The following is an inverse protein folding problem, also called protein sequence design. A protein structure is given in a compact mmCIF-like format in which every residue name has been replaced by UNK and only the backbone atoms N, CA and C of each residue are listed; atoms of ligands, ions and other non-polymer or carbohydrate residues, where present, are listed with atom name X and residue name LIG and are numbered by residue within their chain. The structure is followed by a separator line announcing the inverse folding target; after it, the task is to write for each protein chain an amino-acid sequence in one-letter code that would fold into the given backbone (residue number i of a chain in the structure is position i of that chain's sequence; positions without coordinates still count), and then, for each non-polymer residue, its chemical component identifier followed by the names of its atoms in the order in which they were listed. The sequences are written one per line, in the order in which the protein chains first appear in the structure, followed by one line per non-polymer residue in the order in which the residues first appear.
data_IF_314436403852
#
_entry.id   IF_314436403852
#
_cell.length_a   1.000
_cell.length_b   1.000
_cell.length_c   1.000
_cell.angle_alpha   90.00
_cell.angle_beta   90.00
_cell.angle_gamma   90.00
#
_symmetry.space_group_name_H-M   'P 1'
#
loop_
_entity.id
_entity.type
_entity.pdbx_description
1 polymer ?
#
# COMPACT_ATOMS: atom_id res chain seq x y z
N UNK A 1 38.25 72.77 8.67
CA UNK A 1 39.64 72.99 9.54
C UNK A 1 39.46 72.15 10.60
N UNK A 2 41.00 72.31 11.44
CA UNK A 2 41.66 71.26 12.38
C UNK A 2 41.67 69.48 12.20
N UNK A 3 42.88 69.06 12.53
CA UNK A 3 43.83 67.91 12.07
C UNK A 3 43.98 66.98 12.84
N UNK A 4 44.00 65.90 13.07
CA UNK A 4 45.13 64.56 13.32
C UNK A 4 44.75 64.08 13.67
N UNK A 5 44.98 62.66 13.00
CA UNK A 5 45.29 61.00 13.29
C UNK A 5 46.45 60.96 13.98
N UNK A 6 46.99 59.69 14.75
CA UNK A 6 46.27 58.55 15.27
C UNK A 6 47.28 57.72 16.35
N UNK A 7 46.44 56.51 16.69
CA UNK A 7 47.54 55.34 17.46
C UNK A 7 46.09 54.47 17.73
N UNK A 8 46.55 53.51 16.85
CA UNK A 8 47.43 51.90 17.30
C UNK A 8 47.54 51.08 18.44
N UNK A 9 46.98 49.91 18.05
CA UNK A 9 46.95 48.93 18.03
C UNK A 9 45.90 47.96 18.22
N UNK A 10 45.85 47.07 17.44
CA UNK A 10 45.26 46.14 17.26
C UNK A 10 45.71 44.96 18.28
N UNK A 11 45.48 43.58 18.61
CA UNK A 11 44.04 42.89 18.31
C UNK A 11 43.41 41.73 19.82
N UNK A 12 42.34 41.79 19.30
CA UNK A 12 41.97 40.36 19.55
C UNK A 12 40.58 40.44 20.20
N UNK A 13 39.44 40.04 19.32
CA UNK A 13 38.29 38.97 19.67
C UNK A 13 38.14 38.63 18.23
N UNK A 14 38.82 38.09 17.08
CA UNK A 14 38.16 36.99 16.34
C UNK A 14 37.33 36.15 16.75
N UNK A 15 35.86 36.48 16.52
CA UNK A 15 34.90 35.33 16.54
C UNK A 15 34.13 35.49 15.03
N UNK A 16 34.92 35.18 14.03
CA UNK A 16 34.76 34.61 13.05
C UNK A 16 34.03 33.53 13.36
N UNK A 17 32.71 33.42 13.13
CA UNK A 17 32.12 31.97 12.81
C UNK A 17 32.57 31.34 11.37
N UNK A 18 33.75 30.89 11.32
CA UNK A 18 33.43 30.20 10.52
C UNK A 18 32.60 28.62 10.21
N UNK A 19 32.06 28.14 9.42
CA UNK A 19 31.61 26.66 9.38
C UNK A 19 32.67 26.42 7.83
N UNK A 20 33.77 26.30 8.25
CA UNK A 20 34.89 25.15 7.76
C UNK A 20 34.90 23.54 8.28
N UNK A 21 33.94 22.70 8.37
CA UNK A 21 33.93 21.55 9.05
C UNK A 21 33.47 20.52 7.72
N UNK A 22 34.24 20.00 6.88
CA UNK A 22 34.57 18.95 5.83
C UNK A 22 33.19 18.45 5.47
N UNK A 23 32.69 18.15 4.40
CA UNK A 23 32.42 17.29 3.46
C UNK A 23 33.07 16.02 4.29
N UNK A 24 32.08 15.28 5.18
CA UNK A 24 33.18 13.87 5.72
C UNK A 24 31.09 13.20 5.06
N UNK A 25 31.71 12.38 4.17
CA UNK A 25 30.89 11.37 3.70
C UNK A 25 29.87 10.96 4.59
N UNK A 26 28.50 11.49 4.24
CA UNK A 26 27.25 10.69 4.40
C UNK A 26 27.14 9.37 3.85
N UNK A 27 28.05 8.88 3.94
CA UNK A 27 27.48 7.23 3.10
C UNK A 27 27.07 7.06 4.50
N UNK A 28 25.95 7.05 4.93
CA UNK A 28 25.05 6.24 5.94
C UNK A 28 24.74 5.28 5.13
N UNK A 29 25.23 4.11 5.35
CA UNK A 29 25.13 2.82 4.13
C UNK A 29 23.70 2.78 3.94
N UNK A 30 23.31 2.35 2.70
CA UNK A 30 22.01 2.04 2.09
C UNK A 30 22.37 0.33 2.65
N UNK A 31 21.60 -0.33 3.43
CA UNK A 31 21.24 -1.70 4.13
C UNK A 31 20.07 -1.79 3.17
N UNK A 32 20.81 -2.62 1.91
CA UNK A 32 19.54 -3.54 1.26
C UNK A 32 19.01 -4.05 2.56
N UNK A 33 17.88 -3.67 2.42
CA UNK A 33 16.89 -4.63 3.18
C UNK A 33 17.01 -5.83 2.28
N UNK A 34 17.12 -7.14 2.47
CA UNK A 34 17.32 -7.83 2.38
C UNK A 34 15.59 -8.77 2.07
N UNK A 35 15.40 -9.11 0.68
CA UNK A 35 13.77 -9.89 0.64
C UNK A 35 13.51 -10.55 1.41
N UNK A 36 12.40 -10.54 1.89
CA UNK A 36 11.40 -11.81 2.54
C UNK A 36 12.41 -13.35 2.07
N UNK A 37 12.22 -14.24 3.42
CA UNK A 37 12.50 -15.22 2.59
C UNK A 37 11.71 -16.43 1.96
N UNK A 38 10.33 -15.65 2.34
CA UNK A 38 8.91 -16.26 2.06
C UNK A 38 9.29 -15.53 0.11
N UNK A 39 9.48 -14.39 -0.13
CA UNK A 39 9.07 -13.84 -1.16
C UNK A 39 10.43 -14.33 -2.07
N UNK A 40 11.15 -14.76 -1.84
CA UNK A 40 12.81 -14.72 -2.16
C UNK A 40 12.94 -16.33 -2.75
N UNK A 41 12.08 -17.38 -1.75
CA UNK A 41 11.97 -18.69 -1.94
C UNK A 41 10.87 -19.12 -3.00
N UNK A 42 9.36 -18.14 -3.18
CA UNK A 42 8.69 -18.16 -4.13
C UNK A 42 9.23 -17.83 -5.34
N UNK A 43 9.78 -17.04 -5.74
CA UNK A 43 10.28 -16.28 -7.08
C UNK A 43 11.33 -16.77 -7.64
N UNK A 44 12.47 -17.81 -6.99
CA UNK A 44 13.13 -18.37 -7.29
C UNK A 44 12.11 -19.85 -7.57
N UNK A 45 11.48 -20.35 -6.80
CA UNK A 45 10.98 -21.39 -7.33
C UNK A 45 9.88 -21.47 -9.08
N UNK A 46 9.57 -20.69 -8.92
CA UNK A 46 8.55 -20.06 -10.05
C UNK A 46 9.39 -19.39 -11.11
N UNK A 47 10.46 -18.68 -11.26
CA UNK A 47 11.18 -18.46 -11.97
C UNK A 47 11.92 -20.32 -12.35
N UNK A 48 12.05 -21.14 -11.72
CA UNK A 48 12.91 -22.14 -12.04
C UNK A 48 11.91 -22.73 -12.71
N UNK A 49 10.71 -22.72 -12.81
CA UNK A 49 9.31 -23.61 -13.14
C UNK A 49 9.21 -23.53 -14.74
N UNK A 50 9.62 -22.20 -15.30
CA UNK A 50 9.82 -21.80 -16.44
C UNK A 50 8.25 -21.24 -16.60
N UNK A 51 7.28 -20.77 -15.51
CA UNK A 51 6.07 -20.52 -15.54
C UNK A 51 6.01 -18.81 -16.31
N UNK A 52 7.29 -17.82 -16.32
CA UNK A 52 7.23 -16.60 -16.65
C UNK A 52 6.93 -16.95 -18.18
N UNK A 53 7.63 -17.57 -18.99
CA UNK A 53 7.58 -17.79 -20.34
C UNK A 53 6.20 -18.00 -21.00
N UNK A 54 5.46 -18.90 -19.96
CA UNK A 54 4.35 -19.00 -20.67
C UNK A 54 2.91 -17.78 -20.08
N UNK A 55 3.31 -17.18 -19.10
CA UNK A 55 2.44 -15.84 -19.02
C UNK A 55 3.13 -14.78 -20.20
N UNK A 56 4.01 -14.59 -20.42
CA UNK A 56 4.07 -13.39 -21.28
C UNK A 56 3.53 -14.10 -22.74
N UNK A 57 3.32 -15.06 -23.39
CA UNK A 57 2.59 -15.77 -24.51
C UNK A 57 1.08 -15.40 -24.06
N UNK A 58 0.77 -14.99 -22.66
CA UNK A 58 -0.95 -14.91 -22.78
C UNK A 58 -1.12 -13.29 -22.52
N UNK A 59 -0.23 -12.88 -21.57
CA UNK A 59 -0.86 -11.61 -21.18
C UNK A 59 0.32 -10.26 -21.79
N UNK A 60 0.14 -9.75 -22.70
CA UNK A 60 1.12 -8.78 -23.05
C UNK A 60 1.86 -7.89 -22.17
N UNK A 61 0.91 -7.89 -21.18
CA UNK A 61 1.42 -6.56 -20.07
C UNK A 61 2.64 -6.86 -19.46
N UNK A 62 3.03 -8.18 -19.36
CA UNK A 62 4.18 -8.90 -19.00
C UNK A 62 5.59 -8.71 -20.19
N UNK A 63 4.99 -8.57 -21.10
CA UNK A 63 6.29 -8.01 -22.12
C UNK A 63 7.09 -7.12 -21.47
N UNK A 64 8.63 -7.69 -21.55
CA UNK A 64 9.64 -6.34 -21.25
C UNK A 64 10.48 -6.77 -20.17
N UNK A 65 9.77 -7.33 -19.35
CA UNK A 65 11.22 -8.00 -18.22
C UNK A 65 11.05 -9.79 -18.84
N UNK A 66 12.56 -9.95 -18.25
CA UNK A 66 12.81 -11.04 -18.88
C UNK A 66 13.09 -12.33 -17.93
N UNK A 67 12.75 -11.92 -16.63
CA UNK A 67 12.23 -13.17 -15.57
C UNK A 67 11.28 -12.33 -14.20
N UNK A 68 10.77 -13.00 -13.41
CA UNK A 68 9.79 -13.00 -12.41
C UNK A 68 10.93 -12.09 -11.30
N UNK A 69 12.11 -12.33 -11.53
CA UNK A 69 13.42 -11.50 -10.58
C UNK A 69 13.51 -10.46 -10.90
N UNK A 70 13.73 -10.15 -12.14
CA UNK A 70 13.67 -8.54 -12.65
C UNK A 70 12.52 -7.63 -12.86
N UNK A 71 10.98 -8.48 -12.05
CA UNK A 71 10.20 -7.83 -11.87
C UNK A 71 10.01 -7.37 -10.70
N UNK A 72 10.37 -8.70 -9.89
CA UNK A 72 10.95 -8.13 -8.55
C UNK A 72 11.72 -6.91 -7.91
N UNK A 73 12.48 -7.12 -8.65
CA UNK A 73 13.40 -5.76 -8.34
C UNK A 73 13.25 -4.62 -9.28
N UNK A 74 12.77 -4.39 -10.04
CA UNK A 74 11.87 -3.26 -10.65
C UNK A 74 10.58 -2.86 -9.72
N UNK A 75 10.17 -3.79 -9.33
CA UNK A 75 8.95 -3.40 -8.33
C UNK A 75 9.60 -2.90 -6.96
N UNK A 76 10.75 -3.22 -6.11
CA UNK A 76 11.53 -2.73 -5.47
C UNK A 76 11.57 -1.04 -5.65
N UNK A 77 12.26 -1.00 -6.89
CA UNK A 77 12.84 0.02 -7.43
C UNK A 77 11.31 1.45 -7.60
N UNK A 78 10.21 0.57 -7.63
CA UNK A 78 8.76 1.61 -8.26
C UNK A 78 8.78 1.65 -9.44
N UNK A 79 9.49 1.02 -10.70
CA UNK A 79 9.19 1.36 -11.81
C UNK A 79 7.46 1.40 -12.50
N UNK A 80 7.41 2.28 -13.20
CA UNK A 80 5.77 2.24 -13.30
C UNK A 80 5.25 0.93 -14.06
N UNK A 81 5.92 0.46 -15.05
CA UNK A 81 5.63 -1.11 -15.64
C UNK A 81 5.19 -1.91 -14.94
N UNK A 82 5.74 -1.87 -13.58
CA UNK A 82 5.21 -3.71 -12.99
C UNK A 82 4.26 -3.02 -12.01
N UNK A 83 3.19 -2.44 -12.24
CA UNK A 83 1.81 -1.95 -11.88
C UNK A 83 1.42 -2.77 -12.68
N UNK A 84 0.96 -2.62 -14.13
CA UNK A 84 0.56 -3.26 -15.00
C UNK A 84 1.18 -4.93 -15.07
N UNK A 85 2.10 -5.24 -14.91
CA UNK A 85 2.84 -6.69 -14.91
C UNK A 85 1.86 -7.01 -13.42
N UNK A 86 1.64 -6.90 -12.29
CA UNK A 86 1.08 -7.07 -11.33
C UNK A 86 -0.74 -7.12 -11.53
N UNK A 87 -1.37 -6.14 -12.87
CA UNK A 87 -2.27 -6.42 -12.92
C UNK A 87 -2.18 -7.59 -13.68
N UNK A 88 -1.73 -8.11 -14.77
CA UNK A 88 -1.56 -9.20 -15.59
C UNK A 88 -1.70 -10.02 -14.86
N UNK A 89 -0.69 -10.60 -13.92
CA UNK A 89 -0.89 -11.68 -12.81
C UNK A 89 -2.01 -12.23 -12.06
N UNK A 90 -2.42 -10.54 -12.10
CA UNK A 90 -3.60 -10.69 -10.99
C UNK A 90 -4.73 -11.66 -11.74
N UNK A 91 -4.49 -10.96 -13.33
CA UNK A 91 -5.77 -11.61 -14.21
C UNK A 91 -5.65 -13.19 -14.75
N UNK A 92 -4.71 -13.68 -14.72
CA UNK A 92 -3.95 -14.93 -14.68
C UNK A 92 -4.16 -15.74 -13.31
N UNK A 93 -4.05 -15.03 -12.17
CA UNK A 93 -4.67 -15.75 -11.48
C UNK A 93 -6.19 -15.82 -10.73
N UNK A 94 -6.59 -14.68 -11.10
CA UNK A 94 -8.31 -15.03 -10.88
C UNK A 94 -9.08 -16.23 -11.47
N UNK A 95 -9.94 -16.50 -10.64
CA UNK A 95 -11.04 -17.75 -11.01
C UNK A 95 -11.77 -16.89 -11.97
N UNK A 96 -12.03 -15.84 -12.30
CA UNK A 96 -12.32 -14.99 -13.66
C UNK A 96 -11.70 -15.40 -14.65
N UNK A 97 -10.80 -15.18 -14.59
CA UNK A 97 -9.39 -15.20 -15.33
C UNK A 97 -8.95 -16.07 -15.67
N UNK A 98 -7.43 -16.25 -15.80
CA UNK A 98 -6.97 -17.50 -15.39
C UNK A 98 -6.50 -18.62 -15.00
N UNK A 99 -7.51 -18.49 -13.99
CA UNK A 99 -7.39 -19.31 -12.69
C UNK A 99 -5.93 -19.68 -12.25
N UNK A 100 -4.72 -19.54 -12.76
CA UNK A 100 -3.28 -20.13 -12.09
C UNK A 100 -3.28 -19.43 -11.01
N UNK A 101 -3.05 -20.47 -10.43
CA UNK A 101 -2.41 -20.63 -8.85
C UNK A 101 -1.08 -19.55 -8.51
N UNK A 102 -0.26 -20.11 -9.46
CA UNK A 102 0.86 -19.76 -9.69
C UNK A 102 1.22 -18.41 -9.67
N UNK A 103 0.31 -17.74 -10.62
CA UNK A 103 0.46 -16.40 -10.82
C UNK A 103 -0.53 -15.52 -9.65
N UNK A 104 -1.19 -16.18 -9.17
CA UNK A 104 -1.44 -15.94 -7.69
C UNK A 104 -0.61 -16.01 -6.65
N UNK A 105 0.37 -16.58 -6.70
CA UNK A 105 1.17 -16.77 -5.79
C UNK A 105 2.59 -15.94 -5.88
N UNK A 106 2.85 -15.64 -7.07
CA UNK A 106 3.52 -14.84 -7.78
C UNK A 106 3.53 -13.35 -7.20
N UNK A 107 1.83 -12.84 -7.38
CA UNK A 107 0.81 -11.72 -6.70
C UNK A 107 1.31 -11.44 -5.51
N UNK A 108 0.95 -12.61 -4.97
CA UNK A 108 1.38 -12.69 -3.31
C UNK A 108 2.86 -12.32 -2.78
N UNK A 109 3.52 -13.06 -3.18
CA UNK A 109 5.01 -12.77 -3.58
C UNK A 109 5.61 -11.39 -3.64
N UNK A 110 5.07 -10.88 -4.64
CA UNK A 110 5.53 -9.16 -5.18
C UNK A 110 4.45 -8.27 -3.77
N UNK A 111 3.68 -8.57 -3.56
CA UNK A 111 2.92 -7.82 -2.88
C UNK A 111 3.48 -7.78 -1.10
N UNK A 112 4.25 -8.86 -0.94
CA UNK A 112 4.91 -9.17 0.51
C UNK A 112 5.12 -8.05 1.17
N UNK A 113 6.39 -7.15 1.10
CA UNK A 113 6.80 -5.37 1.52
C UNK A 113 5.53 -5.41 1.48
N UNK A 114 4.22 -5.12 1.34
CA UNK A 114 3.20 -4.47 1.33
C UNK A 114 2.40 -5.34 2.72
N UNK A 115 2.38 -6.79 2.37
CA UNK A 115 1.44 -7.84 3.26
C UNK A 115 2.05 -7.48 5.12
N UNK A 116 3.69 -7.69 5.01
CA UNK A 116 4.38 -7.16 6.09
C UNK A 116 3.98 -5.83 6.74
N UNK A 117 3.80 -4.73 5.78
CA UNK A 117 3.33 -4.16 6.50
C UNK A 117 1.88 -3.26 6.91
N UNK A 118 1.05 -3.86 6.47
CA UNK A 118 -0.35 -4.26 6.74
C UNK A 118 -0.43 -5.02 8.34
N UNK A 119 0.08 -6.42 8.32
CA UNK A 119 0.41 -6.72 9.33
C UNK A 119 0.71 -6.34 10.52
N UNK A 120 1.60 -5.60 10.29
CA UNK A 120 2.32 -4.46 11.15
C UNK A 120 1.63 -3.58 11.63
N UNK A 121 0.77 -2.84 11.02
CA UNK A 121 -0.68 -2.33 11.63
C UNK A 121 -2.12 -2.76 11.75
N UNK A 122 -2.18 -4.16 12.19
CA UNK A 122 -3.02 -4.95 12.39
C UNK A 122 -2.28 -6.08 13.46
N UNK A 123 -1.06 -5.53 14.03
CA UNK A 123 -0.31 -6.67 15.23
C UNK A 123 -1.08 -6.90 15.57
N UNK A 124 -2.18 -6.39 16.41
CA UNK A 124 -3.08 -6.93 17.71
C UNK A 124 -3.65 -7.76 17.35
N UNK A 125 -3.99 -8.37 16.13
CA UNK A 125 -5.46 -8.55 15.36
C UNK A 125 -5.15 -9.83 14.40
N UNK A 126 -3.96 -9.87 13.49
CA UNK A 126 -3.81 -10.87 12.51
C UNK A 126 -1.90 -11.06 12.00
N UNK A 127 -1.42 -12.26 12.23
CA UNK A 127 -0.16 -12.56 11.68
C UNK A 127 0.18 -12.19 10.04
N UNK A 128 1.54 -12.07 9.60
CA UNK A 128 1.95 -11.48 8.42
C UNK A 128 1.00 -12.99 7.53
N UNK A 129 0.99 -14.21 7.61
CA UNK A 129 0.07 -15.19 6.90
C UNK A 129 -1.01 -15.12 6.63
N UNK A 130 -1.62 -14.43 7.86
CA UNK A 130 -3.17 -14.16 7.71
C UNK A 130 -3.11 -12.87 6.31
N UNK A 131 -2.00 -12.00 6.25
CA UNK A 131 -2.32 -10.94 5.47
C UNK A 131 -2.11 -11.20 4.00
N UNK A 132 -0.81 -12.45 4.42
CA UNK A 132 -0.94 -13.33 2.85
C UNK A 132 -1.94 -14.29 2.44
N UNK A 133 -2.77 -14.99 3.02
CA UNK A 133 -3.89 -15.84 2.67
C UNK A 133 -5.02 -15.14 2.08
N UNK A 134 -5.44 -13.69 2.68
CA UNK A 134 -6.36 -12.92 2.34
C UNK A 134 -5.56 -12.11 1.06
N UNK A 135 -4.53 -11.65 0.73
CA UNK A 135 -3.93 -11.02 -0.58
C UNK A 135 -4.39 -12.23 -1.54
N UNK A 136 -3.97 -13.47 -1.03
CA UNK A 136 -4.03 -14.84 -2.15
C UNK A 136 -6.16 -14.70 -2.32
N UNK A 137 -7.15 -14.82 -1.30
CA UNK A 137 -8.51 -14.89 -1.86
C UNK A 137 -8.80 -13.58 -2.29
N UNK A 138 -8.24 -12.25 -1.68
CA UNK A 138 -8.15 -11.17 -2.79
C UNK A 138 -7.77 -11.08 -4.58
N UNK A 139 -6.75 -11.92 -4.69
CA UNK A 139 -6.31 -12.22 -6.23
C UNK A 139 -7.47 -13.09 -6.99
N UNK A 140 -7.64 -14.37 -6.34
CA UNK A 140 -8.57 -15.42 -7.01
C UNK A 140 -10.15 -14.57 -6.98
N UNK A 141 -10.32 -13.79 -6.23
CA UNK A 141 -11.73 -13.20 -6.08
C UNK A 141 -11.83 -12.18 -7.34
N UNK A 142 -10.58 -11.51 -7.83
CA UNK A 142 -10.61 -10.39 -8.53
C UNK A 142 -11.35 -10.18 -10.01
N UNK A 143 -11.65 -9.30 -10.31
CA UNK A 143 -11.85 -9.29 -11.82
C UNK A 143 -10.94 -8.79 -12.82
N UNK A 144 -10.37 -9.73 -13.65
CA UNK A 144 -9.56 -9.85 -14.48
C UNK A 144 -9.30 -8.30 -15.63
N UNK A 145 -10.25 -7.41 -15.32
CA UNK A 145 -9.71 -6.11 -15.99
C UNK A 145 -9.16 -5.01 -14.76
N UNK A 146 -8.62 -5.61 -13.27
CA UNK A 146 -7.88 -4.75 -12.53
C UNK A 146 -6.92 -3.36 -13.84
N UNK A 147 -6.59 -2.62 -13.58
CA UNK A 147 -5.80 -1.51 -13.72
C UNK A 147 -4.43 -1.85 -13.40
N UNK A 148 -3.58 -0.54 -13.18
CA UNK A 148 -2.44 -0.14 -12.87
C UNK A 148 -2.31 -0.54 -11.19
N UNK A 149 -3.41 0.17 -10.52
CA UNK A 149 -4.21 0.28 -9.61
C UNK A 149 -3.99 -1.83 -8.56
N UNK A 150 -4.06 -2.21 -8.95
CA UNK A 150 -4.16 -3.75 -8.87
C UNK A 150 -3.37 -4.32 -7.32
N UNK A 151 -2.57 -3.77 -7.03
CA UNK A 151 -1.82 -3.97 -6.08
C UNK A 151 -2.51 -3.17 -5.00
N UNK A 152 -2.56 -1.66 -4.99
CA UNK A 152 -3.17 -0.88 -3.95
C UNK A 152 -4.43 -1.84 -3.44
N UNK A 153 -5.16 -1.85 -4.43
CA UNK A 153 -6.73 -2.76 -4.40
C UNK A 153 -6.95 -3.91 -3.48
N UNK A 154 -5.77 -5.03 -4.18
CA UNK A 154 -5.46 -6.17 -3.42
C UNK A 154 -5.17 -6.11 -1.93
N UNK A 155 -3.79 -5.40 -1.29
CA UNK A 155 -4.01 -4.77 -0.13
C UNK A 155 -5.06 -4.35 0.76
N UNK A 156 -5.68 -3.34 -0.07
CA UNK A 156 -6.78 -2.62 1.01
C UNK A 156 -8.05 -3.77 0.99
N UNK A 157 -7.80 -4.30 0.05
CA UNK A 157 -9.32 -5.65 0.44
C UNK A 157 -8.80 -6.25 1.28
N UNK A 158 -7.60 -6.86 1.48
CA UNK A 158 -6.87 -7.90 2.82
C UNK A 158 -7.55 -7.05 3.90
N UNK A 159 -6.69 -5.87 3.73
CA UNK A 159 -6.86 -5.02 4.70
C UNK A 159 -8.45 -5.47 5.56
N UNK A 160 -9.19 -5.01 4.22
CA UNK A 160 -10.75 -4.88 5.04
C UNK A 160 -11.41 -6.45 5.32
N UNK A 161 -11.00 -7.05 4.74
CA UNK A 161 -10.95 -8.63 5.46
C UNK A 161 -11.06 -8.48 6.76
N UNK A 162 -9.39 -8.58 7.10
CA UNK A 162 -9.18 -8.50 8.56
C UNK A 162 -9.52 -7.87 9.57
N UNK A 163 -9.69 -6.56 9.12
CA UNK A 163 -10.53 -5.41 10.22
C UNK A 163 -11.99 -5.66 10.61
N UNK A 164 -12.81 -6.61 9.66
CA UNK A 164 -14.19 -6.71 9.95
C UNK A 164 -14.25 -7.17 11.41
N UNK A 165 -15.05 -6.59 12.17
CA UNK A 165 -15.56 -7.07 13.49
C UNK A 165 -16.42 -8.30 12.97
N UNK A 166 -16.66 -9.21 13.54
CA UNK A 166 -17.58 -10.10 12.71
C UNK A 166 -17.74 -11.45 11.61
N UNK A 167 -16.09 -11.27 11.36
CA UNK A 167 -15.85 -12.69 10.72
C UNK A 167 -15.32 -13.57 11.43
N UNK A 168 -15.66 -14.05 13.28
CA UNK A 168 -15.40 -14.62 13.76
C UNK A 168 -16.53 -15.76 13.76
N UNK A 169 -16.20 -16.65 13.20
CA UNK A 169 -17.16 -18.24 12.94
C UNK A 169 -17.80 -18.73 11.80
N UNK A 170 -17.73 -17.32 10.32
CA UNK A 170 -18.39 -18.29 9.28
C UNK A 170 -16.99 -18.22 7.89
N UNK A 171 -16.37 -19.30 7.90
CA UNK A 171 -15.33 -19.81 7.08
C UNK A 171 -13.80 -19.89 7.81
N UNK A 172 -14.19 -20.90 8.54
CA UNK A 172 -13.07 -21.90 8.42
C UNK A 172 -13.40 -22.51 7.33
N UNK A 173 -13.58 -22.36 6.28
CA UNK A 173 -13.50 -23.02 4.85
C UNK A 173 -12.42 -23.91 4.96
N UNK A 174 -12.17 -25.26 4.66
CA UNK A 174 -11.18 -26.02 5.07
C UNK A 174 -10.29 -25.79 3.71
N UNK A 175 -9.25 -24.67 4.04
CA UNK A 175 -7.56 -23.80 3.48
C UNK A 175 -7.02 -24.99 2.94
N UNK A 176 -7.54 -26.05 1.72
CA UNK A 176 -6.89 -26.73 1.00
C UNK A 176 -5.46 -26.79 0.32
N UNK A 177 -5.55 -24.88 0.18
CA UNK A 177 -4.84 -24.38 -0.84
C UNK A 177 -3.42 -23.20 -0.48
N UNK A 178 -3.82 -23.22 0.94
CA UNK A 178 -1.78 -22.70 0.89
C UNK A 178 -1.07 -23.24 2.26
N UNK A 179 -1.52 -23.85 3.40
CA UNK A 179 -0.87 -24.48 4.33
C UNK A 179 -0.48 -25.52 3.85
N UNK A 180 -1.42 -26.35 3.22
CA UNK A 180 -1.03 -28.02 2.17
C UNK A 180 0.11 -27.70 1.29
N UNK A 181 0.30 -26.35 0.66
CA UNK A 181 1.58 -26.33 0.13
C UNK A 181 2.54 -25.76 0.97
N UNK A 182 2.62 -25.11 1.49
CA UNK A 182 3.66 -24.62 2.93
C UNK A 182 4.09 -25.42 3.56
N UNK A 183 3.37 -27.11 3.90
CA UNK A 183 3.09 -28.18 4.67
C UNK A 183 4.18 -29.22 3.98
N UNK A 184 4.17 -29.08 2.84
CA UNK A 184 4.58 -29.92 1.46
C UNK A 184 6.25 -29.92 1.41
N UNK A 185 7.48 -28.68 2.13
CA UNK A 185 8.40 -28.20 1.37
C UNK A 185 9.34 -28.38 2.12
N UNK A 186 8.84 -29.14 3.69
CA UNK A 186 9.57 -29.57 5.15
C UNK A 186 9.93 -30.69 5.09
N UNK A 187 11.47 -30.89 4.92
CA UNK A 187 12.19 -31.89 5.43
C UNK A 187 12.50 -31.53 6.62
N UNK A 188 11.95 -32.64 7.23
CA UNK A 188 12.63 -32.41 8.81
C UNK A 188 13.43 -32.01 9.55
N UNK A 189 13.21 -31.35 10.85
CA UNK A 189 14.12 -30.99 11.53
C UNK A 189 14.13 -30.09 12.52
N UNK A 190 12.99 -30.29 13.77
CA UNK A 190 12.97 -30.18 14.86
C UNK A 190 13.33 -28.97 15.95
N UNK A 191 12.40 -28.65 16.74
CA UNK A 191 12.82 -27.91 18.32
C UNK A 191 12.84 -26.44 18.44
N UNK A 192 11.79 -25.55 18.89
CA UNK A 192 10.82 -25.04 20.19
C UNK A 192 12.22 -24.14 20.55
N UNK A 193 12.09 -22.92 20.75
CA UNK A 193 12.01 -22.37 22.28
C UNK A 193 13.49 -21.11 21.91
N UNK A 194 12.97 -19.98 22.23
CA UNK A 194 13.32 -18.80 23.50
C UNK A 194 12.76 -17.73 23.14
N UNK A 195 11.93 -17.40 24.23
CA UNK A 195 10.62 -15.89 24.19
C UNK A 195 12.24 -14.95 25.33
N UNK A 196 12.52 -14.15 24.30
CA UNK A 196 13.27 -13.02 24.90
C UNK A 196 12.37 -11.71 24.46
N UNK A 197 12.21 -11.42 25.26
CA UNK A 197 11.59 -9.55 25.43
C UNK A 197 12.12 -8.33 24.55
N UNK A 198 11.28 -7.65 24.77
CA UNK A 198 11.41 -6.26 23.64
C UNK A 198 12.50 -5.57 23.85
N UNK A 199 13.32 -5.12 22.74
CA UNK A 199 13.75 -3.93 22.11
C UNK A 199 13.38 -2.75 21.44
N UNK A 200 12.66 -2.06 22.37
CA UNK A 200 12.47 -0.69 21.27
C UNK A 200 12.90 -0.26 20.27
N UNK A 201 12.82 -0.33 18.97
CA UNK A 201 13.05 0.39 18.00
C UNK A 201 12.84 1.32 17.75
N UNK A 202 12.82 2.05 18.32
CA UNK A 202 12.90 3.72 17.93
C UNK A 202 13.85 4.32 16.78
N UNK A 203 13.91 4.16 15.80
CA UNK A 203 13.77 4.46 14.46
C UNK A 203 13.47 4.29 12.95
N UNK A 204 12.00 4.22 13.40
CA UNK A 204 11.72 4.16 11.78
C UNK A 204 11.10 5.30 10.96
N UNK A 205 12.34 6.33 11.12
CA UNK A 205 12.22 7.30 9.73
C UNK A 205 13.08 7.23 9.32
N UNK A 206 13.05 6.84 7.73
CA UNK A 206 14.12 7.15 6.48
C UNK A 206 13.20 6.43 4.64
N UNK A 207 13.17 7.41 4.76
CA UNK A 207 12.87 7.51 3.38
C UNK A 207 12.67 6.66 2.34
N UNK A 208 11.19 5.89 2.34
CA UNK A 208 10.67 5.32 1.46
C UNK A 208 9.83 6.41 0.55
N UNK A 209 9.55 7.31 -0.21
CA UNK A 209 9.16 8.24 -0.86
C UNK A 209 8.12 8.14 -0.51
N UNK A 210 7.11 8.86 -0.04
CA UNK A 210 5.86 8.59 0.77
C UNK A 210 4.81 8.00 -0.27
N UNK A 211 4.20 6.94 0.32
CA UNK A 211 3.05 5.98 -0.68
C UNK A 211 2.29 7.07 0.04
N UNK A 212 1.76 8.06 -0.78
CA UNK A 212 0.62 8.76 -0.87
C UNK A 212 -0.04 8.28 -0.41
N UNK A 213 -0.65 8.40 1.35
CA UNK A 213 -1.04 7.93 2.06
C UNK A 213 -2.75 8.29 1.63
N UNK A 214 -3.59 7.08 1.07
CA UNK A 214 -4.69 7.07 0.51
C UNK A 214 -5.72 7.81 1.08
N UNK A 215 -5.76 8.01 2.55
CA UNK A 215 -5.92 9.07 3.22
C UNK A 215 -5.73 10.41 3.12
N UNK A 216 -4.32 10.99 3.00
CA UNK A 216 -3.64 12.13 2.86
C UNK A 216 -4.31 12.64 1.40
N UNK A 217 -3.68 11.53 0.33
CA UNK A 217 -4.61 11.71 -1.83
C UNK A 217 -6.15 12.24 -1.14
N UNK A 218 -7.03 11.55 -0.26
CA UNK A 218 -8.47 11.72 -0.38
C UNK A 218 -8.61 12.86 0.49
N UNK A 219 -7.80 13.41 1.70
CA UNK A 219 -7.73 14.89 2.29
C UNK A 219 -7.45 15.68 1.36
N UNK A 220 -6.52 15.63 0.62
CA UNK A 220 -5.93 16.66 -0.55
C UNK A 220 -6.73 16.93 -1.53
N UNK A 221 -7.09 15.71 -2.35
CA UNK A 221 -8.31 15.52 -3.60
C UNK A 221 -10.17 16.47 -2.79
N UNK A 222 -10.31 16.09 -1.35
CA UNK A 222 -11.26 16.80 -0.77
C UNK A 222 -11.41 18.11 -0.78
N UNK A 223 -9.87 18.41 -0.12
CA UNK A 223 -9.76 19.98 0.12
C UNK A 223 -9.38 20.76 -0.97
N UNK A 224 -8.64 19.62 -2.17
CA UNK A 224 -8.18 21.06 -3.45
C UNK A 224 -10.27 21.51 -3.60
N UNK A 225 -10.78 19.98 -4.41
CA UNK A 225 -11.87 20.42 -4.62
C UNK A 225 -13.06 21.00 -3.91
N UNK A 226 -12.99 21.02 -2.21
CA UNK A 226 -13.77 22.29 -1.37
C UNK A 226 -13.52 23.87 -1.76
N UNK A 227 -11.68 24.37 -2.33
CA UNK A 227 -11.05 25.55 -2.71
C UNK A 227 -11.58 25.30 -4.09
N UNK A 228 -11.97 24.79 -4.84
CA UNK A 228 -11.84 25.26 -6.31
C UNK A 228 -13.73 25.32 -6.33
N UNK A 229 -14.30 24.75 -4.86
CA UNK A 229 -15.58 24.76 -5.48
C UNK A 229 -16.50 23.55 -5.82
N UNK A 230 -15.69 22.96 -6.21
CA UNK A 230 -16.43 21.52 -6.57
C UNK A 230 -17.53 21.26 -6.11
N UNK A 231 -17.26 20.77 -4.73
CA UNK A 231 -17.59 20.58 -3.67
C UNK A 231 -18.51 21.38 -2.35
N UNK A 232 -19.09 21.41 -1.92
CA UNK A 232 -19.57 22.15 -0.76
C UNK A 232 -19.57 21.37 0.40
N UNK A 233 -18.79 21.65 1.72
CA UNK A 233 -18.73 21.41 2.97
C UNK A 233 -20.09 19.93 3.90
N UNK A 234 -21.31 20.40 3.25
CA UNK A 234 -21.57 19.73 3.58
C UNK A 234 -21.69 17.74 3.12
N UNK A 235 -21.33 18.12 1.53
CA UNK A 235 -21.11 17.07 0.97
C UNK A 235 -19.98 16.43 1.38
N UNK A 236 -18.75 17.09 1.59
CA UNK A 236 -17.85 16.35 2.06
C UNK A 236 -17.83 15.95 3.66
N UNK A 237 -18.62 16.37 4.13
CA UNK A 237 -19.06 15.65 5.24
C UNK A 237 -20.11 14.78 5.46
N UNK A 238 -20.58 14.82 4.46
CA UNK A 238 -21.66 13.75 3.99
C UNK A 238 -20.96 12.19 3.63
N UNK A 239 -19.53 12.38 2.61
CA UNK A 239 -18.88 11.49 2.16
C UNK A 239 -17.79 10.85 3.74
N UNK A 240 -17.48 11.68 4.18
CA UNK A 240 -16.37 10.89 5.73
C UNK A 240 -17.43 10.62 6.34
N UNK A 241 -18.34 11.15 7.17
CA UNK A 241 -19.12 10.24 7.93
C UNK A 241 -19.75 8.67 7.24
N UNK A 242 -20.10 8.54 5.61
CA UNK A 242 -20.41 7.62 5.34
C UNK A 242 -19.14 6.37 5.26
N UNK A 243 -18.23 7.42 4.72
CA UNK A 243 -17.04 6.22 4.88
C UNK A 243 -16.40 6.25 6.54
N UNK A 244 -16.33 6.96 7.55
CA UNK A 244 -16.63 6.38 8.99
C UNK A 244 -17.35 5.19 9.34
N UNK A 245 -18.79 5.69 9.28
CA UNK A 245 -19.31 4.78 9.43
C UNK A 245 -18.97 2.95 8.39
N UNK A 246 -18.86 2.89 7.60
CA UNK A 246 -18.53 1.64 6.92
C UNK A 246 -17.07 1.10 6.99
N UNK A 247 -15.88 1.84 7.05
CA UNK A 247 -14.85 1.33 7.92
C UNK A 247 -15.16 1.18 9.32
N UNK A 248 -15.94 1.71 10.20
CA UNK A 248 -16.89 1.56 11.30
C UNK A 248 -17.53 -0.09 11.40
N UNK A 249 -17.53 -0.53 10.25
CA UNK A 249 -18.17 -2.06 10.21
C UNK A 249 -19.34 -1.74 10.46
N UNK A 250 -20.19 -0.83 9.59
CA UNK A 250 -21.64 -0.59 9.36
C UNK A 250 -21.73 -1.06 8.13
N UNK A 251 -22.50 -1.73 7.76
CA UNK A 251 -23.10 -1.55 6.19
C UNK A 251 -23.75 -1.02 5.30
N UNK A 252 -23.86 -0.83 4.23
CA UNK A 252 -23.69 0.60 3.81
C UNK A 252 -25.37 1.37 3.54
N UNK A 253 -25.80 0.27 3.40
CA UNK A 253 -27.60 0.88 4.14
C UNK A 253 -27.93 1.18 5.05
N UNK A 254 -26.97 0.54 6.38
CA UNK A 254 -27.29 1.02 7.20
C UNK A 254 -26.24 2.34 7.78
N UNK A 255 -25.32 2.65 7.12
CA UNK A 255 -24.68 3.64 7.49
C UNK A 255 -25.53 4.92 6.74
N UNK A 256 -26.22 4.99 5.68
CA UNK A 256 -26.90 5.93 4.91
C UNK A 256 -28.09 5.90 5.92
N UNK A 257 -29.08 5.11 6.17
CA UNK A 257 -29.74 5.30 7.17
C UNK A 257 -29.80 6.10 8.96
N UNK A 258 -28.55 6.07 9.45
CA UNK A 258 -27.84 6.47 10.22
C UNK A 258 -27.30 7.99 10.31
N UNK A 259 -26.27 7.88 8.86
CA UNK A 259 -26.56 9.71 8.48
C UNK A 259 -27.86 10.38 8.04
N UNK A 260 -28.98 9.31 7.66
CA UNK A 260 -29.96 10.15 7.42
C UNK A 260 -30.78 10.47 8.32
N UNK A 261 -31.19 9.61 9.45
CA UNK A 261 -31.54 10.38 10.87
C UNK A 261 -30.59 11.47 11.83
N UNK A 262 -29.19 11.32 11.54
CA UNK A 262 -27.99 12.37 12.09
C UNK A 262 -29.08 13.82 11.64
N UNK A 263 -28.70 13.61 10.42
CA UNK A 263 -29.09 14.82 9.41
C UNK A 263 -30.54 15.49 9.37
N UNK A 264 -31.27 14.92 9.96
CA UNK A 264 -32.93 15.11 9.53
C UNK A 264 -33.53 14.90 8.45
N UNK A 265 -32.75 13.75 7.40
CA UNK A 265 -33.22 13.64 5.95
C UNK A 265 -33.50 12.43 6.09
N UNK A 266 -34.36 11.97 5.09
CA UNK A 266 -34.54 10.32 4.09
C UNK A 266 -33.50 9.93 3.81
N UNK A 267 -33.36 8.75 3.95
CA UNK A 267 -32.38 7.80 3.25
C UNK A 267 -32.10 8.00 1.47
N UNK A 268 -33.27 8.40 1.04
CA UNK A 268 -33.07 8.58 -0.54
C UNK A 268 -32.23 9.77 -0.67
N UNK A 269 -32.75 10.60 0.13
CA UNK A 269 -31.86 11.89 -0.08
C UNK A 269 -30.68 11.86 0.18
N UNK A 270 -29.91 11.13 1.48
CA UNK A 270 -28.33 10.48 1.54
C UNK A 270 -27.67 10.05 0.58
N UNK A 271 -28.60 9.02 -0.35
CA UNK A 271 -28.14 7.94 -1.41
C UNK A 271 -27.69 9.22 -2.32
N UNK A 272 -28.98 10.14 -2.86
CA UNK A 272 -29.14 10.84 -4.13
C UNK A 272 -27.72 11.92 -4.04
N UNK A 273 -27.78 12.75 -2.42
CA UNK A 273 -26.58 13.45 -2.12
C UNK A 273 -25.22 12.90 -2.54
N UNK A 274 -25.11 11.79 -1.79
CA UNK A 274 -23.69 10.81 -2.68
C UNK A 274 -23.86 10.48 -3.88
N UNK A 275 -24.28 10.08 -4.24
CA UNK A 275 -24.05 9.53 -5.92
C UNK A 275 -24.09 11.10 -6.17
N UNK A 276 -24.55 12.17 -6.14
CA UNK A 276 -24.59 13.41 -6.71
C UNK A 276 -22.84 14.25 -6.88
N UNK A 277 -22.60 13.85 -5.50
CA UNK A 277 -20.92 14.29 -4.68
C UNK A 277 -19.88 13.89 -5.25
N UNK A 278 -20.02 12.23 -5.32
CA UNK A 278 -19.02 11.42 -5.95
C UNK A 278 -19.13 11.36 -7.60
N UNK A 279 -20.43 12.18 -8.47
CA UNK A 279 -19.88 12.10 -9.74
C UNK A 279 -19.61 13.31 -10.17
N UNK A 280 -19.42 14.32 -9.28
CA UNK A 280 -18.97 15.61 -9.28
C UNK A 280 -17.30 15.35 -9.17
N UNK A 281 -16.87 14.66 -7.94
CA UNK A 281 -15.30 14.61 -7.93
C UNK A 281 -15.21 13.63 -8.88
N UNK A 282 -15.81 12.66 -9.44
CA UNK A 282 -15.35 11.93 -10.43
C UNK A 282 -14.83 12.34 -11.68
N UNK A 283 -16.06 13.82 -12.34
CA UNK A 283 -15.74 14.40 -13.54
C UNK A 283 -14.40 15.60 -13.04
N UNK A 284 -14.22 15.76 -11.81
CA UNK A 284 -13.59 17.02 -11.64
C UNK A 284 -11.70 15.99 -11.52
N UNK A 285 -11.69 14.86 -11.42
CA UNK A 285 -10.20 13.86 -11.74
C UNK A 285 -9.45 14.86 -12.59
N UNK A 286 -9.44 14.96 -13.71
CA UNK A 286 -8.72 15.09 -14.68
C UNK A 286 -8.18 16.57 -14.62
N UNK A 287 -9.25 17.20 -14.30
CA UNK A 287 -8.89 19.09 -13.46
C UNK A 287 -7.70 18.48 -12.43
N UNK A 288 -8.15 18.01 -11.04
CA UNK A 288 -7.34 17.68 -10.32
C UNK A 288 -5.73 17.28 -10.67
N UNK A 289 -5.47 16.34 -11.19
CA UNK A 289 -4.64 15.56 -11.82
C UNK A 289 -3.59 16.81 -12.55
N UNK A 290 -4.06 17.71 -13.38
CA UNK A 290 -3.65 18.85 -14.02
C UNK A 290 -3.27 19.59 -12.96
N UNK A 291 -3.80 20.08 -11.99
CA UNK A 291 -3.40 20.83 -10.99
C UNK A 291 -1.99 20.75 -9.53
N UNK A 292 -1.95 19.19 -9.52
CA UNK A 292 -1.33 18.45 -8.73
C UNK A 292 0.05 17.98 -9.67
N UNK A 293 0.25 18.01 -10.70
CA UNK A 293 1.26 17.42 -11.60
C UNK A 293 2.59 19.14 -11.70
#
# INVERSE_FOLDING_TARGET
MSARTPISTDPDNDTLWTPRGACADRQRGRRRRSPSPFASSVLSSLTASGRWARWQSIDPRLEGFASLEDVHDAWRRREARCYLVVAGLTALGSRRGGDDDDAALAVTALLDPGAQRVATSLRDVCEVDDVRAAVWEAVKAAEPQLGPCAARYLLQRARQQLSRPGGGMVARVPATSLEQWLGGTGVDGQRRGDWGEPLADRDAVIASPPVEDPVTDLVDLLTWARDVGEIDADGIDLLVELLAAENGGLPREEAQRIAGERRGVAMRTVRRRRDSTVARLRAAIPRYLAATA
#
